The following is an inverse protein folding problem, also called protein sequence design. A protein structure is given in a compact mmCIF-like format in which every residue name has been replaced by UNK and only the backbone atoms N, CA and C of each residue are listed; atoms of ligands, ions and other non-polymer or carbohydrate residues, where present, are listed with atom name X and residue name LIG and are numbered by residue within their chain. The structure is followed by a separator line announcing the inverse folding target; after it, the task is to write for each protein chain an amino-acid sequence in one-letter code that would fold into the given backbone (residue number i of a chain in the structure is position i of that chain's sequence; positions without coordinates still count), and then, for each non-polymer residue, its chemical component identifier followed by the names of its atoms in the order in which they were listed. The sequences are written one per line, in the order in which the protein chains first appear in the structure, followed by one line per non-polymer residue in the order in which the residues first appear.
data_IF_866458715831
#
_entry.id   IF_866458715831
#
_cell.length_a   1.000
_cell.length_b   1.000
_cell.length_c   1.000
_cell.angle_alpha   90.00
_cell.angle_beta   90.00
_cell.angle_gamma   90.00
#
_symmetry.space_group_name_H-M   'P 1'
#
loop_
_entity.id
_entity.type
_entity.pdbx_description
1 polymer ?
#
# COMPACT_ATOMS: atom_id res chain seq x y z
N UNK A 1 -0.02 11.38 13.16
CA UNK A 1 -1.39 11.01 13.19
C UNK A 1 -1.24 11.60 15.23
N UNK A 2 -2.92 12.25 15.19
CA UNK A 2 -3.25 12.11 16.47
C UNK A 2 -4.45 11.37 17.22
N UNK A 3 -4.31 11.49 18.81
CA UNK A 3 -5.27 10.58 19.22
C UNK A 3 -6.14 11.50 20.18
N UNK A 4 -6.97 11.81 20.04
CA UNK A 4 -7.83 12.49 21.33
C UNK A 4 -9.11 11.56 22.06
N UNK A 5 -8.84 12.15 23.29
CA UNK A 5 -10.08 11.91 23.88
C UNK A 5 -11.70 11.95 23.12
N UNK A 6 -12.54 11.25 22.96
CA UNK A 6 -13.44 11.52 22.52
C UNK A 6 -14.45 12.77 23.42
N UNK A 7 -15.08 13.47 23.00
CA UNK A 7 -15.70 14.55 23.90
C UNK A 7 -17.32 14.03 24.67
N UNK A 8 -18.07 13.34 23.67
CA UNK A 8 -19.31 12.41 23.91
C UNK A 8 -18.60 11.25 25.02
N UNK A 9 -19.18 11.37 26.46
CA UNK A 9 -18.80 10.81 27.79
C UNK A 9 -19.55 9.48 27.88
N UNK A 10 -20.95 9.35 26.90
CA UNK A 10 -21.32 8.16 26.70
C UNK A 10 -21.66 7.26 25.81
N UNK A 11 -19.96 7.97 24.89
CA UNK A 11 -19.75 6.94 23.60
C UNK A 11 -19.01 5.58 24.31
N UNK A 12 -20.04 4.17 24.00
CA UNK A 12 -18.47 3.16 23.98
C UNK A 12 -17.21 3.13 23.24
N UNK A 13 -17.18 4.67 22.09
CA UNK A 13 -15.94 4.41 21.65
C UNK A 13 -15.15 5.85 22.34
N UNK A 14 -14.48 5.91 23.24
CA UNK A 14 -14.09 7.04 23.96
C UNK A 14 -13.13 7.58 23.51
N UNK A 15 -12.16 7.24 22.37
CA UNK A 15 -10.98 7.93 21.66
C UNK A 15 -11.34 8.74 20.29
N UNK A 16 -10.71 9.70 19.67
CA UNK A 16 -10.70 10.00 18.29
C UNK A 16 -9.46 9.70 17.46
N UNK A 17 -9.10 9.28 16.72
CA UNK A 17 -7.93 9.24 15.86
C UNK A 17 -8.43 10.08 14.80
N UNK A 18 -7.40 10.74 14.35
CA UNK A 18 -7.49 12.13 12.94
C UNK A 18 -5.54 11.48 12.10
N UNK A 19 -5.94 10.62 11.20
CA UNK A 19 -5.63 9.99 10.51
C UNK A 19 -4.62 11.54 9.27
N UNK A 20 -3.65 11.78 8.93
CA UNK A 20 -3.45 12.86 7.84
C UNK A 20 -3.48 12.42 6.61
N UNK A 21 -4.48 11.71 6.27
CA UNK A 21 -4.92 11.29 4.71
C UNK A 21 -6.21 11.79 4.44
N UNK A 22 -6.09 12.55 3.12
CA UNK A 22 -7.42 13.19 2.41
C UNK A 22 -8.00 14.19 3.57
N UNK A 23 -7.30 15.45 3.54
CA UNK A 23 -7.71 16.13 4.71
C UNK A 23 -7.93 16.48 5.70
N UNK A 24 -7.78 15.04 6.06
CA UNK A 24 -7.61 14.30 8.19
C UNK A 24 -8.90 13.57 8.11
N UNK A 25 -8.67 12.96 7.73
CA UNK A 25 -10.03 11.58 8.62
C UNK A 25 -9.93 10.99 9.78
N UNK A 26 -11.24 11.30 9.99
CA UNK A 26 -11.11 10.93 12.01
C UNK A 26 -11.96 9.83 12.09
N UNK A 27 -11.89 8.99 12.88
CA UNK A 27 -12.56 7.82 13.38
C UNK A 27 -12.77 8.08 15.38
N UNK A 28 -14.05 7.33 15.64
CA UNK A 28 -14.50 7.07 16.83
C UNK A 28 -13.58 5.76 17.28
N UNK A 29 -12.98 5.63 18.20
CA UNK A 29 -12.59 3.76 18.35
C UNK A 29 -12.14 4.36 19.81
N UNK A 30 -12.23 2.54 20.23
CA UNK A 30 -11.96 1.93 21.47
C UNK A 30 -11.07 1.81 22.57
N UNK A 31 -10.03 2.22 21.15
CA UNK A 31 -8.93 2.34 22.28
C UNK A 31 -7.47 3.21 21.35
N UNK A 32 -6.41 3.24 22.46
CA UNK A 32 -5.52 4.53 21.09
C UNK A 32 -4.89 4.09 20.27
N UNK A 33 -4.38 2.25 20.48
CA UNK A 33 -3.52 1.92 19.59
C UNK A 33 -3.65 0.22 19.53
N UNK A 34 -3.71 -0.84 18.55
CA UNK A 34 -4.43 -1.72 17.80
C UNK A 34 -2.95 -3.33 18.49
N UNK A 35 -3.11 -3.02 19.81
CA UNK A 35 -1.90 -3.96 20.54
C UNK A 35 -2.04 -5.73 20.57
N UNK A 36 -3.34 -5.92 20.64
CA UNK A 36 -3.82 -7.72 21.53
C UNK A 36 -4.97 -8.15 20.06
N UNK A 37 -5.94 -7.28 19.62
CA UNK A 37 -7.04 -7.06 18.74
C UNK A 37 -7.45 -6.46 17.74
N UNK A 38 -7.92 -6.45 16.79
CA UNK A 38 -8.24 -5.43 15.96
C UNK A 38 -9.13 -4.65 16.75
N UNK A 39 -9.11 -3.16 16.57
CA UNK A 39 -10.08 -2.42 17.34
C UNK A 39 -11.17 -1.83 16.01
N UNK A 40 -12.44 -1.47 16.44
CA UNK A 40 -13.63 -0.88 15.59
C UNK A 40 -13.15 0.41 15.90
N UNK A 41 -13.27 1.11 14.39
CA UNK A 41 -13.15 2.16 14.35
C UNK A 41 -15.03 2.86 13.28
N UNK A 42 -15.24 3.81 14.13
CA UNK A 42 -16.54 4.55 13.25
C UNK A 42 -15.99 5.60 12.41
N UNK A 43 -16.22 5.70 11.03
CA UNK A 43 -15.39 6.79 10.12
C UNK A 43 -16.91 7.77 11.13
N UNK A 44 -16.16 9.21 11.08
CA UNK A 44 -16.73 10.08 11.25
C UNK A 44 -16.40 11.69 10.33
N UNK A 45 -17.16 12.43 10.13
CA UNK A 45 -16.77 13.85 9.49
C UNK A 45 -15.65 14.58 10.46
N UNK A 46 -14.85 15.38 9.33
CA UNK A 46 -13.64 16.13 9.81
C UNK A 46 -14.00 17.20 10.73
N UNK A 47 -15.15 17.82 10.89
CA UNK A 47 -16.22 18.52 11.42
C UNK A 47 -16.14 18.06 13.15
N UNK A 48 -16.29 16.69 13.08
CA UNK A 48 -16.28 15.98 14.49
C UNK A 48 -15.05 16.14 15.15
N UNK A 49 -14.12 16.76 14.67
CA UNK A 49 -12.46 16.78 15.30
C UNK A 49 -12.67 18.25 16.24
N UNK A 50 -12.75 18.48 17.35
CA UNK A 50 -12.93 19.36 17.99
C UNK A 50 -11.83 20.48 17.88
N UNK A 51 -12.51 21.71 18.01
CA UNK A 51 -11.08 22.45 17.90
C UNK A 51 -10.13 23.07 19.28
N UNK A 52 -10.51 22.38 20.34
CA UNK A 52 -9.21 22.17 21.32
C UNK A 52 -9.57 20.67 21.98
N UNK A 53 -9.06 20.06 21.16
CA UNK A 53 -9.14 18.39 21.55
C UNK A 53 -8.14 18.24 22.78
N UNK A 54 -8.56 17.38 23.84
CA UNK A 54 -7.75 16.50 24.48
C UNK A 54 -6.92 15.47 23.60
N UNK A 55 -5.43 16.34 23.75
CA UNK A 55 -4.31 14.85 22.85
C UNK A 55 -4.23 14.10 23.64
N UNK A 56 -4.62 12.75 23.97
CA UNK A 56 -3.81 11.95 24.42
C UNK A 56 -2.38 10.93 23.90
N UNK A 57 -2.62 10.58 22.76
CA UNK A 57 -1.45 10.55 21.68
C UNK A 57 -1.19 11.56 20.87
N UNK A 58 0.15 12.09 20.27
CA UNK A 58 0.55 12.29 19.01
C UNK A 58 1.56 11.02 18.75
N UNK A 59 1.73 10.60 17.56
CA UNK A 59 2.23 9.88 17.22
C UNK A 59 2.91 10.48 15.24
N UNK A 60 3.83 10.41 15.54
CA UNK A 60 5.15 10.96 14.41
C UNK A 60 5.23 9.43 13.45
N UNK A 61 4.71 9.63 12.21
CA UNK A 61 4.64 8.73 11.25
C UNK A 61 6.05 8.77 10.19
N UNK A 62 6.15 7.49 9.60
CA UNK A 62 7.30 7.44 8.76
C UNK A 62 6.56 7.37 7.64
N UNK A 63 5.59 6.47 7.51
CA UNK A 63 4.62 6.71 6.10
C UNK A 63 2.91 6.45 6.49
N UNK A 64 2.60 7.02 5.79
CA UNK A 64 0.84 6.83 6.22
C UNK A 64 0.24 7.12 4.40
N UNK A 65 -0.43 5.69 4.16
CA UNK A 65 -1.23 5.41 2.77
C UNK A 65 -1.77 4.72 2.37
N UNK A 66 -2.75 5.24 1.76
CA UNK A 66 -3.91 4.05 1.50
C UNK A 66 -3.53 3.13 0.59
N UNK A 67 -4.34 1.91 0.61
CA UNK A 67 -3.51 0.89 0.07
C UNK A 67 -5.08 0.14 -0.42
N UNK A 68 -5.91 0.48 -1.41
CA UNK A 68 -7.08 0.10 -1.72
C UNK A 68 -8.47 0.50 -0.50
N UNK A 69 -8.73 -0.64 0.11
CA UNK A 69 -9.71 -0.77 1.69
C UNK A 69 -8.76 -0.40 2.55
N UNK A 70 -7.42 -0.11 2.51
CA UNK A 70 -6.62 0.02 3.97
C UNK A 70 -5.93 0.84 3.53
N UNK A 71 -5.64 1.43 4.75
CA UNK A 71 -4.71 2.53 5.14
C UNK A 71 -3.53 2.30 5.60
N UNK A 72 -1.99 1.59 5.26
CA UNK A 72 -1.02 1.60 6.18
C UNK A 72 -1.24 2.45 6.95
N UNK A 73 -0.48 2.58 7.80
CA UNK A 73 -0.12 3.53 9.29
C UNK A 73 1.56 3.14 9.74
N UNK A 74 2.85 3.83 9.94
CA UNK A 74 3.72 2.95 10.22
C UNK A 74 4.43 3.87 11.07
N UNK A 75 4.38 4.15 12.09
CA UNK A 75 4.83 5.16 13.32
C UNK A 75 6.02 5.01 13.57
N UNK A 76 6.69 6.00 13.77
CA UNK A 76 8.15 6.14 14.10
C UNK A 76 8.56 6.48 15.42
N UNK A 77 8.53 4.47 15.69
CA UNK A 77 8.83 4.41 16.63
C UNK A 77 9.48 3.16 17.53
N UNK A 78 10.16 2.40 17.96
CA UNK A 78 10.64 0.99 18.37
C UNK A 78 9.62 -0.09 18.68
N UNK A 79 7.99 -0.14 19.05
CA UNK A 79 7.52 -0.49 18.95
C UNK A 79 6.02 -0.80 18.08
N UNK A 80 5.15 -1.32 18.15
CA UNK A 80 3.48 -0.96 17.79
C UNK A 80 3.85 -0.04 16.32
N UNK A 81 4.72 -0.17 15.37
CA UNK A 81 5.16 0.67 14.39
C UNK A 81 4.22 0.85 13.17
N UNK A 82 3.96 -0.82 12.90
CA UNK A 82 3.29 -1.24 11.80
C UNK A 82 1.29 -1.03 12.10
N UNK A 83 0.84 -0.48 11.93
CA UNK A 83 -0.98 -1.04 11.98
C UNK A 83 -1.67 -0.46 10.36
N UNK A 84 -3.02 -0.85 10.30
CA UNK A 84 -3.34 -0.94 9.14
C UNK A 84 -4.83 -0.38 9.61
N UNK A 85 -5.40 0.09 9.08
CA UNK A 85 -6.96 0.72 9.11
C UNK A 85 -7.40 0.12 7.81
N UNK A 86 -8.58 -0.69 8.21
CA UNK A 86 -8.93 -1.52 6.85
C UNK A 86 -10.59 -1.61 6.79
N UNK A 87 -10.78 -0.75 5.93
CA UNK A 87 -12.44 -1.01 5.56
C UNK A 87 -12.79 -2.16 4.78
N UNK A 88 -13.90 -2.40 5.49
CA UNK A 88 -14.66 -3.62 4.64
C UNK A 88 -15.98 -4.22 5.06
N UNK A 89 -16.98 -4.51 4.38
CA UNK A 89 -17.90 -5.24 4.97
C UNK A 89 -18.49 -6.00 5.30
N UNK A 90 -19.39 -6.29 6.17
CA UNK A 90 -20.01 -7.47 7.00
C UNK A 90 -21.11 -7.28 7.26
N UNK A 91 -22.01 -8.34 6.86
CA UNK A 91 -23.64 -8.47 7.52
C UNK A 91 -24.05 -7.45 6.54
N UNK A 92 -23.41 -6.84 5.38
CA UNK A 92 -24.49 -5.82 4.45
C UNK A 92 -23.90 -4.45 4.88
N UNK A 93 -23.42 -4.29 6.03
CA UNK A 93 -22.68 -2.97 6.40
C UNK A 93 -21.29 -2.63 6.73
N UNK A 94 -21.33 -1.46 6.08
CA UNK A 94 -19.61 -1.03 6.40
C UNK A 94 -19.02 -0.87 7.88
N UNK A 95 -18.19 -1.67 7.79
CA UNK A 95 -17.22 -1.71 8.85
C UNK A 95 -15.55 -1.20 8.61
N UNK A 96 -15.08 -0.13 9.59
CA UNK A 96 -13.63 -0.21 9.45
C UNK A 96 -12.63 -0.62 11.03
N UNK A 97 -11.71 -1.51 10.76
CA UNK A 97 -11.05 -1.93 11.96
C UNK A 97 -9.40 -1.25 12.24
N UNK A 98 -9.12 -1.24 12.98
CA UNK A 98 -7.91 -0.59 12.86
C UNK A 98 -6.60 -2.21 13.33
N UNK A 99 -6.08 -2.91 12.94
CA UNK A 99 -5.47 -3.83 13.21
C UNK A 99 -3.71 -3.61 13.48
N UNK A 100 -2.88 -3.93 13.97
CA UNK A 100 -1.82 -4.54 14.01
C UNK A 100 -1.30 -6.50 13.25
N UNK A 101 -0.03 -5.97 12.76
CA UNK A 101 0.54 -7.75 12.45
C UNK A 101 0.83 -8.73 13.30
N UNK A 102 0.17 -8.88 14.08
CA UNK A 102 0.21 -9.55 15.60
C UNK A 102 -1.30 -10.69 15.56
N UNK A 103 -2.33 -9.64 14.78
CA UNK A 103 -3.38 -10.94 14.78
C UNK A 103 -3.39 -11.47 13.54
N UNK A 104 -2.67 -12.13 12.57
CA UNK A 104 -2.87 -13.12 11.77
C UNK A 104 -1.53 -14.07 11.50
N UNK A 105 -2.27 -15.80 12.10
CA UNK A 105 -1.47 -16.90 11.64
C UNK A 105 -0.47 -16.97 9.97
N UNK A 106 0.52 -17.31 10.01
CA UNK A 106 1.13 -17.53 9.06
C UNK A 106 1.20 -19.35 8.43
N UNK A 107 0.74 -19.18 7.06
CA UNK A 107 0.72 -20.65 6.76
C UNK A 107 2.37 -21.32 5.86
N UNK A 108 2.62 -21.95 5.99
CA UNK A 108 4.35 -22.50 5.89
C UNK A 108 3.47 -23.80 4.32
N UNK A 109 4.98 -23.57 3.34
CA UNK A 109 4.40 -24.68 2.24
C UNK A 109 4.80 -26.03 1.79
N UNK A 110 3.54 -26.37 1.31
CA UNK A 110 3.95 -27.78 0.94
C UNK A 110 3.17 -27.17 -0.10
N UNK A 111 3.33 -26.97 -1.73
CA UNK A 111 2.65 -26.36 -2.84
C UNK A 111 2.13 -27.48 -3.56
N UNK A 112 0.89 -27.96 -3.38
CA UNK A 112 -0.32 -28.65 -4.15
C UNK A 112 -0.75 -27.21 -4.62
N UNK A 113 -1.09 -26.87 -5.75
CA UNK A 113 -1.27 -25.75 -6.62
C UNK A 113 -2.98 -25.70 -5.92
N UNK A 114 -3.65 -24.70 -5.19
CA UNK A 114 -4.73 -24.28 -4.84
C UNK A 114 -5.79 -24.13 -5.60
N UNK A 115 -6.66 -24.95 -5.94
CA UNK A 115 -8.01 -24.66 -6.87
C UNK A 115 -8.97 -23.59 -6.10
N UNK A 116 -8.68 -23.44 -4.98
CA UNK A 116 -9.39 -22.15 -4.20
C UNK A 116 -9.54 -20.88 -4.61
N UNK A 117 -9.98 -20.07 -4.95
CA UNK A 117 -10.42 -18.53 -5.97
C UNK A 117 -10.20 -18.17 -5.06
N UNK A 118 -9.26 -17.07 -6.31
CA UNK A 118 -7.93 -16.32 -5.72
C UNK A 118 -8.60 -15.28 -5.34
N UNK A 119 -8.92 -14.39 -4.05
CA UNK A 119 -9.37 -13.10 -3.62
C UNK A 119 -10.46 -13.19 -3.43
N UNK A 120 -11.13 -14.57 -3.39
CA UNK A 120 -12.74 -15.16 -3.22
C UNK A 120 -13.90 -14.60 -4.86
N UNK A 121 -13.01 -14.46 -5.59
CA UNK A 121 -13.31 -13.73 -6.86
C UNK A 121 -13.88 -14.74 -7.25
N UNK A 122 -15.73 -14.66 -8.04
CA UNK A 122 -16.28 -16.47 -8.88
C UNK A 122 -15.97 -16.56 -9.72
N UNK A 123 -15.39 -15.43 -10.42
CA UNK A 123 -14.51 -15.50 -12.04
C UNK A 123 -14.14 -14.49 -12.17
N UNK A 124 -12.78 -14.50 -12.88
CA UNK A 124 -12.33 -14.00 -13.69
C UNK A 124 -11.76 -13.58 -14.92
N UNK A 125 -11.75 -12.29 -15.58
CA UNK A 125 -12.19 -12.24 -17.32
C UNK A 125 -10.77 -11.93 -17.50
N UNK A 126 -10.08 -12.54 -18.12
CA UNK A 126 -8.17 -12.34 -18.54
C UNK A 126 -8.32 -12.12 -19.61
N UNK A 127 -7.50 -10.71 -20.25
CA UNK A 127 -7.31 -10.35 -21.75
C UNK A 127 -5.96 -10.86 -22.12
N UNK A 128 -5.88 -11.75 -23.33
CA UNK A 128 -4.51 -12.40 -23.66
C UNK A 128 -4.38 -11.50 -24.82
N UNK A 129 -3.11 -11.24 -24.97
CA UNK A 129 -2.42 -10.30 -26.26
C UNK A 129 -3.06 -11.23 -27.34
N UNK A 130 -3.43 -10.32 -28.42
CA UNK A 130 -3.15 -11.48 -29.71
C UNK A 130 -2.39 -11.92 -30.28
N UNK A 131 -1.41 -11.33 -29.95
CA UNK A 131 0.17 -11.68 -30.85
C UNK A 131 0.54 -12.87 -30.00
N UNK A 132 0.34 -12.88 -28.34
CA UNK A 132 0.99 -14.48 -27.72
C UNK A 132 1.03 -15.13 -28.30
N UNK A 133 1.67 -16.33 -28.83
CA UNK A 133 2.11 -17.35 -29.46
C UNK A 133 1.43 -18.41 -28.58
N UNK A 134 1.56 -18.56 -27.68
CA UNK A 134 1.74 -19.45 -26.32
C UNK A 134 0.95 -19.21 -25.06
N UNK A 135 -0.33 -18.88 -25.31
CA UNK A 135 -1.07 -18.56 -23.77
C UNK A 135 -0.93 -19.70 -23.14
N UNK A 136 -1.06 -18.58 -22.06
CA UNK A 136 -1.94 -19.65 -20.49
C UNK A 136 -3.31 -20.30 -20.99
N UNK A 137 -3.42 -21.11 -20.65
CA UNK A 137 -4.94 -21.80 -20.94
C UNK A 137 -5.77 -22.11 -19.28
N UNK A 138 -5.08 -21.06 -18.33
CA UNK A 138 -6.02 -21.50 -17.00
C UNK A 138 -6.71 -22.44 -16.37
N UNK A 139 -6.31 -23.61 -17.40
CA UNK A 139 -7.20 -24.58 -16.67
C UNK A 139 -7.93 -25.34 -15.57
N UNK A 140 -6.91 -24.86 -14.86
CA UNK A 140 -7.30 -25.08 -13.22
C UNK A 140 -8.09 -24.13 -12.71
N UNK A 141 -8.17 -22.91 -13.27
CA UNK A 141 -8.67 -21.45 -12.78
C UNK A 141 -10.55 -21.38 -12.97
N UNK A 142 -10.90 -20.66 -12.18
CA UNK A 142 -12.01 -19.54 -12.75
C UNK A 142 -11.99 -18.83 -13.42
N UNK A 143 -11.45 -18.91 -14.77
CA UNK A 143 -11.27 -17.61 -15.33
C UNK A 143 -11.73 -18.43 -16.89
N UNK A 144 -12.27 -16.67 -17.53
CA UNK A 144 -12.87 -16.79 -19.10
C UNK A 144 -11.66 -15.65 -19.49
N UNK A 145 -10.74 -16.18 -20.45
CA UNK A 145 -9.75 -15.66 -21.51
C UNK A 145 -10.79 -14.89 -22.76
N UNK A 146 -10.17 -13.82 -23.12
CA UNK A 146 -11.02 -12.71 -24.21
C UNK A 146 -9.38 -12.39 -24.91
N UNK A 147 -9.29 -12.77 -26.82
CA UNK A 147 -7.82 -12.23 -27.03
C UNK A 147 -8.16 -10.46 -27.86
N UNK A 148 -7.38 -10.07 -27.46
CA UNK A 148 -7.20 -8.46 -27.75
C UNK A 148 -6.08 -7.90 -27.52
N UNK A 149 -5.80 -7.67 -29.30
CA UNK A 149 -4.52 -6.44 -28.52
C UNK A 149 -4.02 -5.83 -27.54
N UNK A 150 -3.44 -5.64 -27.00
CA UNK A 150 -2.55 -4.91 -25.92
C UNK A 150 -1.59 -4.47 -25.92
N UNK A 151 -1.83 -2.64 -25.33
CA UNK A 151 -0.68 -1.76 -25.67
C UNK A 151 0.76 -2.45 -25.14
N UNK A 152 0.31 -2.88 -23.96
CA UNK A 152 1.49 -3.18 -23.20
C UNK A 152 1.20 -4.52 -22.07
N UNK A 153 2.57 -5.66 -22.48
CA UNK A 153 2.31 -7.16 -21.43
C UNK A 153 1.31 -7.80 -22.43
N UNK A 154 1.13 -8.93 -21.87
CA UNK A 154 0.63 -10.07 -23.16
C UNK A 154 -0.84 -10.68 -21.79
N UNK A 155 -0.84 -10.29 -20.99
CA UNK A 155 -2.41 -10.62 -20.11
C UNK A 155 -2.47 -9.85 -19.01
N UNK A 156 -4.07 -9.21 -19.64
CA UNK A 156 -4.40 -7.88 -19.08
C UNK A 156 -5.65 -8.38 -18.01
N UNK A 157 -5.91 -7.81 -16.93
CA UNK A 157 -7.58 -7.45 -16.17
C UNK A 157 -7.87 -5.87 -16.63
N UNK A 158 -9.06 -5.50 -16.78
CA UNK A 158 -9.53 -4.71 -17.49
C UNK A 158 -10.61 -3.95 -15.43
N UNK A 159 -10.57 -2.56 -15.58
CA UNK A 159 -11.20 -2.27 -14.54
C UNK A 159 -12.83 -2.13 -15.56
N UNK A 160 -13.75 -1.01 -14.72
CA UNK A 160 -15.15 -0.33 -14.85
C UNK A 160 -14.80 0.49 -15.91
N UNK A 161 -15.43 0.44 -16.73
CA UNK A 161 -14.96 1.48 -18.21
C UNK A 161 -13.81 1.07 -19.10
N UNK A 162 -13.32 0.07 -18.85
CA UNK A 162 -12.70 -0.88 -19.56
C UNK A 162 -11.46 -0.68 -19.77
N UNK A 163 -10.54 0.20 -19.22
CA UNK A 163 -9.54 0.39 -18.79
C UNK A 163 -8.75 -0.80 -18.44
N UNK A 164 -7.31 -0.17 -18.87
CA UNK A 164 -5.97 -1.74 -18.14
C UNK A 164 -6.20 -1.77 -16.71
N UNK A 165 -6.54 -2.07 -15.71
CA UNK A 165 -5.94 -2.11 -14.02
C UNK A 165 -4.71 -2.77 -13.77
N UNK A 166 -4.28 -3.82 -14.52
CA UNK A 166 -3.06 -4.79 -14.34
C UNK A 166 -2.80 -5.63 -15.55
N UNK A 167 -1.39 -5.46 -15.62
CA UNK A 167 -0.74 -6.36 -16.51
C UNK A 167 0.11 -7.03 -16.14
N UNK A 168 0.58 -8.47 -16.98
CA UNK A 168 1.10 -8.82 -16.85
C UNK A 168 1.99 -9.45 -18.28
N UNK A 169 3.61 -9.00 -17.94
CA UNK A 169 4.36 -9.21 -19.34
C UNK A 169 4.80 -11.11 -18.89
N UNK A 170 4.88 -12.01 -19.99
CA UNK A 170 5.50 -13.06 -19.93
C UNK A 170 7.02 -13.56 -20.64
N UNK A 171 7.43 -13.90 -19.63
CA UNK A 171 8.90 -14.26 -20.29
C UNK A 171 9.44 -15.71 -20.21
N UNK A 172 10.47 -16.31 -20.99
CA UNK A 172 10.96 -17.53 -21.12
C UNK A 172 12.62 -16.96 -20.59
N UNK A 173 12.86 -17.85 -20.07
CA UNK A 173 14.21 -17.56 -19.48
C UNK A 173 15.17 -16.91 -21.15
N UNK A 174 15.33 -18.05 -22.54
CA UNK A 174 16.11 -17.61 -23.16
C UNK A 174 15.73 -15.48 -24.05
N UNK A 175 14.45 -15.56 -23.74
CA UNK A 175 13.83 -14.24 -24.14
C UNK A 175 14.30 -12.98 -23.17
N UNK A 176 14.30 -13.29 -21.81
CA UNK A 176 14.78 -12.23 -20.86
C UNK A 176 15.86 -12.42 -20.94
N UNK A 177 16.59 -13.20 -21.53
CA UNK A 177 18.39 -13.18 -21.18
C UNK A 177 18.64 -12.18 -22.42
N UNK A 178 17.76 -12.69 -23.83
CA UNK A 178 18.01 -11.66 -24.95
C UNK A 178 17.57 -10.15 -24.83
N UNK A 179 16.41 -10.17 -23.99
CA UNK A 179 15.77 -8.53 -23.71
C UNK A 179 16.77 -7.89 -22.78
N UNK A 180 17.21 -8.30 -21.80
CA UNK A 180 17.93 -7.59 -20.87
C UNK A 180 19.46 -7.19 -21.98
N UNK A 181 20.32 -8.00 -22.79
CA UNK A 181 21.54 -7.84 -23.42
C UNK A 181 21.39 -7.15 -24.13
N UNK A 182 20.37 -7.32 -25.14
CA UNK A 182 19.95 -5.64 -25.87
C UNK A 182 19.24 -4.50 -25.35
N UNK A 183 19.05 -4.67 -24.11
CA UNK A 183 18.19 -3.09 -23.86
C UNK A 183 16.78 -3.29 -23.72
N UNK A 184 15.52 -4.34 -24.66
CA UNK A 184 14.56 -4.03 -24.88
C UNK A 184 13.89 -4.42 -23.92
N UNK A 185 14.55 -5.12 -22.70
CA UNK A 185 13.44 -4.97 -21.78
C UNK A 185 13.32 -3.42 -20.71
N UNK A 186 14.24 -2.68 -21.19
CA UNK A 186 14.06 -1.47 -20.31
C UNK A 186 12.46 -1.07 -20.77
N UNK A 187 12.29 -1.00 -22.32
CA UNK A 187 11.59 -0.63 -23.42
C UNK A 187 9.89 -0.88 -22.83
N UNK A 188 10.35 -1.86 -22.79
CA UNK A 188 8.80 -3.08 -22.20
C UNK A 188 8.27 -2.63 -20.61
N UNK A 189 9.53 -2.48 -19.62
CA UNK A 189 9.10 -1.62 -18.23
C UNK A 189 8.78 -0.31 -18.39
N UNK A 190 9.07 0.66 -18.77
CA UNK A 190 9.04 1.89 -19.77
C UNK A 190 7.12 2.10 -19.92
N UNK A 191 6.62 1.28 -20.72
CA UNK A 191 5.23 0.89 -21.30
C UNK A 191 4.71 0.35 -20.15
N UNK A 192 4.79 -0.97 -19.27
CA UNK A 192 4.14 -1.34 -18.46
C UNK A 192 4.25 -0.32 -16.86
N UNK A 193 5.19 0.83 -16.44
CA UNK A 193 5.06 1.75 -15.82
C UNK A 193 3.78 2.62 -15.81
N UNK A 194 3.32 2.42 -17.18
CA UNK A 194 2.38 3.51 -17.22
C UNK A 194 1.31 3.24 -16.43
N UNK A 195 0.58 1.96 -16.38
CA UNK A 195 -0.26 0.76 -15.67
C UNK A 195 -0.26 1.09 -14.19
N UNK A 196 -1.58 1.09 -13.55
CA UNK A 196 -1.55 1.01 -12.09
C UNK A 196 -0.67 0.17 -11.28
N UNK A 197 -0.60 -0.87 -12.12
CA UNK A 197 -0.28 -2.19 -11.47
C UNK A 197 0.25 -3.19 -13.10
N UNK A 198 1.74 -3.71 -12.91
CA UNK A 198 2.47 -4.41 -14.01
C UNK A 198 3.25 -4.99 -13.50
N UNK A 199 3.48 -6.27 -14.01
CA UNK A 199 4.67 -7.15 -13.29
C UNK A 199 5.08 -7.71 -14.63
N UNK A 200 6.16 -8.42 -14.53
CA UNK A 200 7.46 -9.36 -15.33
C UNK A 200 7.01 -11.00 -14.73
N UNK A 201 7.02 -11.38 -14.85
CA UNK A 201 6.95 -13.12 -14.73
C UNK A 201 7.50 -14.01 -15.56
N UNK A 202 8.64 -14.76 -14.81
CA UNK A 202 9.63 -15.50 -15.23
C UNK A 202 9.57 -16.48 -15.45
N UNK A 203 9.14 -17.52 -16.60
CA UNK A 203 8.88 -19.06 -16.10
C UNK A 203 10.15 -20.26 -16.19
N UNK A 204 10.98 -19.92 -15.24
CA UNK A 204 12.20 -20.46 -15.07
C UNK A 204 12.71 -19.87 -13.56
N UNK A 205 13.61 -20.58 -12.76
CA UNK A 205 14.40 -20.42 -11.52
C UNK A 205 15.55 -19.16 -11.93
N UNK A 206 16.00 -17.72 -10.87
CA UNK A 206 16.66 -17.24 -11.19
C UNK A 206 17.97 -17.93 -10.83
N UNK A 207 18.37 -19.11 -10.46
CA UNK A 207 19.83 -19.84 -10.13
C UNK A 207 19.95 -20.07 -11.95
N UNK A 208 18.89 -20.44 -12.62
CA UNK A 208 19.26 -20.82 -14.13
C UNK A 208 19.84 -19.64 -14.96
N UNK A 209 20.15 -18.41 -14.52
CA UNK A 209 20.78 -17.16 -15.09
C UNK A 209 22.60 -17.98 -14.91
N UNK A 210 23.06 -18.12 -14.09
CA UNK A 210 24.07 -18.71 -13.58
C UNK A 210 24.41 -19.70 -14.51
N UNK A 211 23.78 -20.60 -15.43
CA UNK A 211 23.86 -21.75 -15.91
C UNK A 211 24.33 -21.16 -17.52
N UNK A 212 23.84 -19.68 -17.95
CA UNK A 212 24.08 -19.13 -19.18
C UNK A 212 25.08 -19.28 -20.21
N UNK A 213 25.54 -19.61 -21.32
CA UNK A 213 26.71 -20.08 -21.92
C UNK A 213 27.12 -18.77 -22.57
N UNK A 214 25.95 -18.11 -23.65
CA UNK A 214 26.30 -17.28 -24.68
C UNK A 214 26.64 -16.24 -24.16
N UNK A 215 26.61 -15.60 -23.29
CA UNK A 215 25.91 -14.69 -22.27
C UNK A 215 26.30 -14.66 -20.75
N UNK A 216 27.68 -13.81 -20.71
CA UNK A 216 27.96 -14.04 -19.30
C UNK A 216 26.94 -13.43 -17.97
N UNK A 217 26.85 -14.39 -16.79
CA UNK A 217 25.71 -14.62 -16.15
C UNK A 217 25.97 -13.27 -15.37
N UNK A 218 26.73 -12.47 -15.27
CA UNK A 218 27.08 -11.30 -14.28
C UNK A 218 26.46 -10.03 -14.94
N UNK A 219 26.49 -10.25 -16.42
CA UNK A 219 25.73 -9.08 -17.21
C UNK A 219 24.45 -9.16 -17.27
N UNK A 220 23.64 -10.42 -16.84
CA UNK A 220 22.33 -10.41 -16.67
C UNK A 220 21.94 -10.04 -15.45
N UNK A 221 23.01 -10.90 -14.06
CA UNK A 221 22.84 -10.46 -12.66
C UNK A 221 22.30 -8.97 -12.62
N UNK A 222 23.49 -8.25 -13.21
CA UNK A 222 23.22 -6.86 -13.19
C UNK A 222 22.33 -5.69 -13.54
N UNK A 223 22.28 -6.29 -14.78
CA UNK A 223 21.16 -5.41 -15.49
C UNK A 223 19.41 -5.87 -14.91
N UNK A 224 19.03 -6.98 -14.75
CA UNK A 224 17.95 -7.36 -13.58
C UNK A 224 18.28 -6.72 -12.64
N UNK A 225 19.40 -6.56 -11.91
CA UNK A 225 19.23 -5.62 -10.51
C UNK A 225 19.41 -4.17 -10.73
N UNK A 226 19.68 -3.50 -11.95
CA UNK A 226 19.36 -2.39 -12.40
C UNK A 226 18.00 -1.66 -13.05
N UNK A 227 17.60 -2.67 -13.67
CA UNK A 227 16.23 -2.84 -13.80
C UNK A 227 15.20 -2.47 -12.45
N UNK A 228 15.07 -3.49 -11.78
CA UNK A 228 14.43 -3.51 -10.48
C UNK A 228 14.81 -2.01 -9.54
N UNK A 229 15.99 -1.54 -9.54
CA UNK A 229 16.08 -0.40 -8.99
C UNK A 229 15.77 0.73 -9.71
N UNK A 230 15.48 0.78 -11.04
CA UNK A 230 15.13 1.83 -11.64
C UNK A 230 13.76 1.80 -12.09
N UNK A 231 13.35 0.96 -11.92
CA UNK A 231 11.44 0.48 -11.89
C UNK A 231 11.17 -0.63 -10.92
N UNK A 232 10.85 0.47 -9.63
CA UNK A 232 10.50 -0.38 -8.29
C UNK A 232 9.42 -1.03 -8.06
N UNK A 233 8.45 -0.26 -8.75
CA UNK A 233 7.43 -0.50 -8.61
C UNK A 233 6.53 -2.29 -9.52
N UNK A 234 7.34 -2.40 -10.33
CA UNK A 234 7.18 -3.65 -11.32
C UNK A 234 7.94 -5.02 -10.87
N UNK A 235 7.15 -5.73 -10.62
CA UNK A 235 8.09 -6.77 -9.78
C UNK A 235 8.20 -7.83 -10.97
N UNK A 236 9.50 -8.39 -11.22
CA UNK A 236 10.06 -9.56 -12.02
C UNK A 236 10.53 -10.73 -11.30
N UNK A 237 9.60 -11.86 -11.53
CA UNK A 237 8.96 -12.62 -10.26
C UNK A 237 9.74 -14.10 -11.07
N UNK A 238 10.50 -14.72 -10.91
CA UNK A 238 10.64 -16.07 -11.59
C UNK A 238 10.25 -17.18 -10.53
N UNK A 239 9.09 -17.53 -11.14
CA UNK A 239 8.35 -18.62 -10.93
C UNK A 239 8.90 -20.69 -11.26
N UNK A 240 9.75 -20.31 -11.97
CA UNK A 240 10.43 -21.96 -11.58
C UNK A 240 9.96 -22.57 -12.99
N UNK A 241 8.41 -23.14 -13.14
CA UNK A 241 7.54 -23.22 -14.49
C UNK A 241 6.90 -22.83 -14.81
N UNK A 242 6.25 -22.78 -15.84
CA UNK A 242 5.55 -22.46 -16.76
C UNK A 242 4.34 -22.29 -16.05
N UNK A 243 3.58 -23.35 -15.39
CA UNK A 243 2.47 -23.95 -14.50
C UNK A 243 2.34 -23.23 -13.37
N UNK A 244 3.89 -22.54 -12.49
CA UNK A 244 4.21 -21.72 -11.28
C UNK A 244 3.71 -20.70 -11.86
N UNK A 245 4.05 -19.70 -13.41
CA UNK A 245 4.29 -18.68 -13.52
C UNK A 245 2.70 -18.27 -14.27
N UNK A 246 1.75 -19.41 -14.68
CA UNK A 246 0.36 -19.24 -15.08
C UNK A 246 -0.32 -19.48 -14.10
N UNK A 247 -0.17 -19.87 -12.39
CA UNK A 247 -0.82 -19.57 -11.58
C UNK A 247 -0.71 -18.09 -10.52
N UNK A 248 0.87 -18.08 -10.65
CA UNK A 248 1.26 -16.74 -10.35
C UNK A 248 0.56 -15.80 -10.84
N UNK A 249 0.32 -15.17 -12.48
CA UNK A 249 -0.19 -14.83 -12.86
C UNK A 249 -1.80 -14.58 -12.51
N UNK A 250 -2.61 -15.90 -12.66
CA UNK A 250 -3.91 -15.57 -12.15
C UNK A 250 -3.94 -14.83 -10.88
N UNK A 251 -3.16 -15.27 -9.67
CA UNK A 251 -3.65 -14.51 -8.99
C UNK A 251 -3.44 -13.30 -8.26
N UNK A 252 -1.93 -12.85 -9.10
CA UNK A 252 -1.65 -11.22 -9.30
C UNK A 252 -3.00 -10.50 -9.98
N UNK A 253 -3.02 -11.06 -11.09
CA UNK A 253 -4.03 -10.04 -12.14
C UNK A 253 -5.74 -10.00 -10.64
N UNK A 254 -5.70 -11.72 -10.30
CA UNK A 254 -7.14 -11.47 -9.02
C UNK A 254 -7.16 -10.61 -8.31
N UNK A 255 -6.05 -10.57 -7.85
CA UNK A 255 -5.86 -9.49 -7.03
C UNK A 255 -5.62 -8.24 -7.01
N UNK A 256 -4.81 -7.84 -8.36
CA UNK A 256 -5.30 -6.42 -9.02
C UNK A 256 -6.17 -5.71 -9.46
N UNK A 257 -7.58 -6.96 -9.80
CA UNK A 257 -9.04 -6.82 -10.03
C UNK A 257 -10.23 -6.24 -8.89
N UNK A 258 -9.57 -6.99 -7.70
CA UNK A 258 -10.68 -7.34 -6.51
C UNK A 258 -10.54 -5.79 -5.68
N UNK A 259 -8.72 -5.18 -5.91
CA UNK A 259 -8.25 -4.17 -5.59
C UNK A 259 -9.12 -2.96 -6.13
N UNK A 260 -8.80 -3.01 -7.45
CA UNK A 260 -9.38 -1.93 -8.21
C UNK A 260 -10.52 -1.93 -8.37
N UNK A 261 -12.18 -2.49 -8.07
CA UNK A 261 -12.99 -2.56 -7.68
C UNK A 261 -13.15 -1.82 -6.37
N UNK A 262 -12.69 -2.45 -5.45
CA UNK A 262 -12.84 -1.44 -3.84
C UNK A 262 -12.49 -0.19 -3.81
N UNK A 263 -11.14 0.13 -4.52
CA UNK A 263 -10.32 1.37 -4.84
C UNK A 263 -11.38 2.21 -5.39
N UNK A 264 -12.09 2.16 -6.33
CA UNK A 264 -13.01 3.02 -7.01
C UNK A 264 -14.28 3.07 -6.57
N UNK A 265 -14.86 1.96 -5.76
CA UNK A 265 -16.29 2.37 -4.52
C UNK A 265 -16.04 3.40 -3.26
N UNK A 266 -14.62 3.22 -3.01
CA UNK A 266 -14.03 3.78 -1.98
C UNK A 266 -13.16 5.43 -2.31
N UNK A 267 -12.87 5.66 -3.53
CA UNK A 267 -12.83 6.86 -3.99
C UNK A 267 -13.68 7.94 -4.15
N UNK A 268 -14.64 7.13 -4.46
CA UNK A 268 -16.56 7.45 -4.25
C UNK A 268 -16.51 8.41 -3.61
N UNK A 269 -16.36 7.43 -2.99
CA UNK A 269 -16.73 7.77 -1.31
C UNK A 269 -16.18 9.30 -0.40
N UNK A 270 -14.90 9.32 -0.56
CA UNK A 270 -13.92 10.02 -0.11
C UNK A 270 -13.36 11.30 -0.64
N UNK A 271 -13.96 11.19 -2.42
CA UNK A 271 -13.47 12.94 -2.87
C UNK A 271 -11.84 12.77 -2.75
N UNK A 272 -10.87 12.23 -4.50
CA UNK A 272 -9.80 13.03 -4.54
C UNK A 272 -8.56 12.40 -4.17
N UNK A 273 -7.36 12.71 -4.90
CA UNK A 273 -6.56 11.53 -4.81
C UNK A 273 -5.68 11.71 -3.79
N UNK A 274 -4.60 10.92 -3.50
CA UNK A 274 -3.76 10.33 -2.19
C UNK A 274 -2.74 11.02 -2.57
N UNK A 275 -2.14 12.15 -2.41
CA UNK A 275 -0.58 12.32 -1.98
C UNK A 275 -0.67 13.25 -0.73
N UNK A 276 0.65 12.82 0.01
CA UNK A 276 0.82 13.70 1.64
C UNK A 276 0.99 15.03 0.84
N UNK A 277 0.64 15.52 0.02
CA UNK A 277 1.20 17.37 -0.44
C UNK A 277 0.52 18.25 0.35
N UNK A 278 -0.91 17.72 1.11
CA UNK A 278 -1.48 18.76 1.71
C UNK A 278 -2.18 18.65 3.59
N UNK A 279 -1.07 17.46 4.02
CA UNK A 279 -1.24 17.15 5.09
C UNK A 279 -0.74 18.77 6.02
N UNK A 280 -2.00 18.87 6.44
CA UNK A 280 -1.90 20.24 7.79
C UNK A 280 -0.43 19.98 8.51
N UNK A 281 0.53 21.17 8.14
CA UNK A 281 1.60 20.59 9.52
C UNK A 281 1.43 20.61 10.51
N UNK A 282 1.86 19.95 11.82
CA UNK A 282 1.59 19.45 12.62
C UNK A 282 1.21 20.87 13.43
N UNK A 283 -0.05 20.59 14.35
CA UNK A 283 -1.06 21.94 14.75
C UNK A 283 0.80 22.54 15.43
N UNK A 284 0.61 24.05 15.99
CA UNK A 284 1.99 24.39 16.68
C UNK A 284 2.00 24.05 18.16
N UNK A 285 3.09 23.88 18.50
CA UNK A 285 3.21 23.64 19.75
C UNK A 285 2.33 24.37 20.61
N UNK A 286 1.81 23.70 22.19
CA UNK A 286 1.00 24.10 22.89
C UNK A 286 1.84 25.05 23.81
N UNK A 287 1.45 26.13 24.17
CA UNK A 287 1.89 27.37 25.14
C UNK A 287 2.38 26.35 26.34
N UNK A 288 1.57 25.63 26.98
CA UNK A 288 2.46 24.34 27.32
C UNK A 288 3.77 23.78 27.31
N UNK A 289 3.80 23.17 26.09
CA UNK A 289 5.09 22.10 26.17
C UNK A 289 6.48 23.33 25.61
N UNK A 290 5.73 24.63 25.08
CA UNK A 290 7.13 25.58 24.74
C UNK A 290 7.75 26.13 25.84
N UNK A 291 6.66 26.24 27.49
CA UNK A 291 6.99 26.47 28.44
C UNK A 291 8.09 25.70 29.37
N UNK A 292 7.51 23.87 28.92
CA UNK A 292 8.12 23.04 29.33
C UNK A 292 9.42 23.02 28.88
N UNK A 293 9.80 22.86 27.51
CA UNK A 293 11.16 22.84 26.95
C UNK A 293 11.91 24.22 27.38
N UNK A 294 11.54 25.14 27.43
CA UNK A 294 12.34 26.37 27.92
C UNK A 294 12.78 26.39 29.30
N UNK A 295 12.06 25.78 30.23
CA UNK A 295 12.77 25.62 31.83
C UNK A 295 13.60 24.53 31.55
N UNK A 296 13.23 23.20 31.00
CA UNK A 296 14.34 22.31 30.43
C UNK A 296 16.01 22.92 29.62
N UNK A 297 15.32 23.81 28.88
CA UNK A 297 16.79 24.43 28.35
C UNK A 297 17.56 25.91 29.43
N UNK A 298 16.75 25.76 30.28
CA UNK A 298 17.21 27.46 31.26
C UNK A 298 16.79 28.52 30.56
N UNK A 299 15.55 28.73 30.00
CA UNK A 299 14.81 29.82 30.01
C UNK A 299 14.04 30.19 30.93
N UNK A 300 14.38 31.23 31.30
CA UNK A 300 13.47 31.90 32.55
C UNK A 300 11.70 32.42 31.97
N UNK A 301 11.07 31.66 31.88
CA UNK A 301 9.99 31.71 31.64
C UNK A 301 8.23 31.94 33.05
N UNK A 302 7.59 32.53 32.67
CA UNK A 302 6.40 32.94 33.50
C UNK A 302 4.96 31.74 33.45
N UNK A 303 5.22 31.35 35.14
CA UNK A 303 4.15 29.98 35.03
C UNK A 303 3.05 29.98 34.82
N UNK A 304 2.16 31.19 34.05
CA UNK A 304 1.00 31.35 33.95
C UNK A 304 0.92 32.27 32.64
N UNK A 305 0.37 32.18 31.98
CA UNK A 305 0.33 33.61 30.48
C UNK A 305 1.04 33.02 29.44
N UNK A 306 0.81 34.31 28.44
CA UNK A 306 1.23 34.18 27.09
C UNK A 306 3.01 34.20 26.82
N UNK A 307 3.74 33.48 26.59
CA UNK A 307 5.14 33.66 26.41
C UNK A 307 5.32 34.48 25.46
N UNK A 308 6.57 35.17 25.80
CA UNK A 308 7.25 35.81 24.89
C UNK A 308 7.29 35.15 23.42
N UNK A 309 7.11 36.06 22.27
CA UNK A 309 7.49 35.54 20.63
C UNK A 309 9.11 34.77 20.72
N UNK A 310 10.12 35.47 21.59
CA UNK A 310 11.50 34.81 21.16
C UNK A 310 11.65 33.51 22.03
N UNK A 311 10.89 32.95 22.86
CA UNK A 311 10.72 31.84 23.16
C UNK A 311 10.52 31.18 22.21
N UNK A 312 9.01 31.45 21.24
CA UNK A 312 8.59 30.56 20.36
C UNK A 312 9.68 30.32 19.48
N UNK A 313 10.36 31.51 18.73
CA UNK A 313 11.60 31.11 18.39
C UNK A 313 12.53 30.23 18.86
N UNK A 314 12.93 30.39 19.65
CA UNK A 314 13.88 29.69 20.00
C UNK A 314 13.40 28.27 20.31
N UNK A 315 12.45 27.49 20.36
CA UNK A 315 11.37 26.18 20.26
C UNK A 315 11.75 26.17 18.80
N UNK A 316 11.64 27.06 18.00
CA UNK A 316 11.35 26.23 16.74
C UNK A 316 12.65 26.11 15.71
N UNK A 317 13.87 26.90 16.40
CA UNK A 317 15.29 27.15 16.17
C UNK A 317 15.63 25.35 16.39
N UNK A 318 15.51 25.05 17.37
CA UNK A 318 15.73 24.10 18.48
C UNK A 318 15.41 22.49 17.81
N UNK A 319 14.09 22.55 16.72
CA UNK A 319 13.12 21.98 16.86
C UNK A 319 12.96 21.55 15.01
N UNK A 320 13.39 22.65 14.01
CA UNK A 320 13.50 22.59 12.87
C UNK A 320 15.06 21.79 12.35
N UNK A 321 14.93 20.44 12.87
CA UNK A 321 16.21 19.37 12.18
C UNK A 321 15.23 17.89 11.70
#
# INVERSE_FOLDING_TARGET
MLVARNPDPDSSLPYLIRVPLAGGLVFRAKDTWPRTKAIYCHPVDADEWPPDPEIVERVALKSCVRRGAAIDVVADRGREQRSQIVFTRARGREMVFWQSPRTRKQARPDVRLPTARASGIAGLEIVVDAHERYPYSFSGQQVTTTKRGLSCGDYAVLGQGGAVVAAVERKALSDLVGSVSDGRLRFALTELATLPRAAVVVEERYSSIFKQTYVRPATIADGLAELQVRWPAIPIVFCDTRALAEEWTYRFLAAARSWAETEAVAAERIGGDSALADAPAAPPPSTAEVRRWARENGIAVPDKGRLRPEVHEAWRAAHSA
#
